data_IF_576891144984
#
_entry.id   IF_576891144984
#
_cell.length_a   1.000
_cell.length_b   1.000
_cell.length_c   1.000
_cell.angle_alpha   90.00
_cell.angle_beta   90.00
_cell.angle_gamma   90.00
#
_symmetry.space_group_name_H-M   'P 1'
#
loop_
_entity.id
_entity.type
_entity.pdbx_description
1 polymer ?
#
# COMPACT_ATOMS: atom_id res chain seq x y z
N UNK A 1 -4.34 32.49 -5.81
CA UNK A 1 -4.47 31.31 -6.30
C UNK A 1 -3.24 30.71 -6.68
N UNK A 2 -2.75 29.51 -5.61
CA UNK A 2 -1.28 29.09 -5.71
C UNK A 2 -1.70 28.14 -7.21
N UNK A 3 -0.39 28.11 -8.03
CA UNK A 3 0.27 27.78 -9.57
C UNK A 3 0.49 26.36 -8.26
N UNK A 4 -0.81 25.20 -8.68
CA UNK A 4 -0.07 23.46 -8.09
C UNK A 4 0.80 23.29 -9.43
N UNK A 5 1.86 22.93 -8.94
CA UNK A 5 2.99 22.30 -9.72
C UNK A 5 2.33 21.11 -10.24
N UNK A 6 1.88 21.94 -11.70
CA UNK A 6 1.73 20.47 -12.62
C UNK A 6 2.32 19.40 -12.97
N UNK A 7 2.11 18.47 -12.90
CA UNK A 7 2.35 16.85 -12.68
C UNK A 7 3.12 16.76 -14.38
N UNK A 8 2.73 17.34 -15.34
CA UNK A 8 3.88 17.75 -16.56
C UNK A 8 5.24 18.12 -16.19
N UNK A 9 5.86 19.14 -15.26
CA UNK A 9 6.76 18.99 -14.38
C UNK A 9 7.89 17.80 -14.01
N UNK A 10 6.89 16.92 -13.62
CA UNK A 10 7.57 15.63 -13.15
C UNK A 10 7.58 13.89 -14.37
N UNK A 11 6.60 14.37 -15.02
CA UNK A 11 7.12 13.61 -16.37
C UNK A 11 7.35 14.17 -17.39
N UNK A 12 8.75 15.31 -16.89
CA UNK A 12 9.74 15.39 -18.01
C UNK A 12 9.57 14.30 -19.62
N UNK A 13 9.37 14.77 -20.78
CA UNK A 13 10.10 14.19 -21.94
C UNK A 13 10.87 12.99 -22.00
N UNK A 14 10.09 12.11 -21.45
CA UNK A 14 10.90 10.29 -22.11
C UNK A 14 9.73 9.98 -22.98
N UNK A 15 10.82 10.23 -24.52
CA UNK A 15 10.35 9.53 -25.71
C UNK A 15 11.34 8.16 -25.60
N UNK A 16 11.29 7.20 -24.51
CA UNK A 16 11.79 6.05 -24.67
C UNK A 16 10.68 5.19 -24.32
N UNK A 17 10.02 4.88 -25.76
CA UNK A 17 9.63 3.45 -25.52
C UNK A 17 9.67 2.31 -25.19
N UNK A 18 9.06 1.93 -24.10
CA UNK A 18 9.66 0.74 -23.51
C UNK A 18 9.33 -0.66 -24.99
N UNK A 19 10.36 -1.21 -25.19
CA UNK A 19 9.77 -2.41 -25.95
C UNK A 19 9.62 -3.56 -24.83
N UNK A 20 8.42 -3.98 -25.35
CA UNK A 20 7.95 -5.53 -24.11
C UNK A 20 8.66 -6.91 -23.86
N UNK A 21 9.75 -6.26 -24.70
CA UNK A 21 10.47 -7.84 -24.80
C UNK A 21 11.94 -7.63 -24.25
N UNK A 22 11.77 -6.98 -23.43
CA UNK A 22 13.51 -7.45 -22.75
C UNK A 22 12.85 -7.52 -20.89
N UNK A 23 12.56 -7.96 -20.30
CA UNK A 23 12.45 -8.24 -18.78
C UNK A 23 12.33 -10.03 -18.84
N UNK A 24 13.37 -10.33 -19.07
CA UNK A 24 13.64 -11.83 -18.27
C UNK A 24 15.29 -11.35 -17.41
N UNK A 25 15.12 -10.48 -16.74
CA UNK A 25 16.17 -10.22 -15.71
C UNK A 25 15.57 -10.01 -13.84
N UNK A 26 15.20 -10.71 -13.07
CA UNK A 26 16.20 -10.33 -11.59
C UNK A 26 14.91 -11.93 -11.35
N UNK A 27 15.67 -13.05 -11.15
CA UNK A 27 15.77 -14.16 -10.62
C UNK A 27 17.09 -13.84 -9.19
N UNK A 28 17.06 -12.87 -8.86
CA UNK A 28 17.67 -12.40 -7.54
C UNK A 28 16.50 -12.46 -6.43
N UNK A 29 15.83 -13.57 -6.01
CA UNK A 29 15.29 -14.31 -4.74
C UNK A 29 16.20 -13.95 -3.73
N UNK A 30 16.74 -12.77 -3.46
CA UNK A 30 16.96 -11.85 -1.84
C UNK A 30 15.90 -12.28 -1.28
N UNK A 31 15.94 -13.79 -0.15
CA UNK A 31 14.38 -13.82 0.20
C UNK A 31 14.36 -12.67 1.49
N UNK A 32 14.20 -11.74 1.07
CA UNK A 32 13.99 -10.71 2.55
C UNK A 32 12.48 -10.75 2.82
N UNK A 33 12.47 -11.45 4.02
CA UNK A 33 11.41 -11.88 4.12
C UNK A 33 10.36 -10.45 4.16
N UNK A 34 9.15 -10.51 3.29
CA UNK A 34 8.62 -9.34 3.36
C UNK A 34 8.17 -8.67 4.96
N UNK A 35 8.68 -7.33 5.11
CA UNK A 35 7.84 -6.63 6.34
C UNK A 35 6.37 -6.84 6.37
N UNK A 36 5.98 -7.56 7.86
CA UNK A 36 4.79 -7.42 7.50
C UNK A 36 3.69 -6.08 7.54
N UNK A 37 2.95 -6.05 7.20
CA UNK A 37 1.69 -4.59 6.71
C UNK A 37 1.26 -4.20 7.93
N UNK A 38 1.39 -3.21 8.11
CA UNK A 38 1.04 -2.39 9.03
C UNK A 38 -0.52 -2.13 9.12
N UNK A 39 -1.04 -2.53 7.95
CA UNK A 39 -2.73 -2.25 7.89
C UNK A 39 -2.72 -3.45 7.10
N UNK A 40 -4.19 -3.28 6.82
CA UNK A 40 -4.77 -4.90 6.01
C UNK A 40 -6.26 -4.01 5.86
N UNK A 41 -6.38 -4.17 4.45
CA UNK A 41 -7.85 -3.77 3.24
C UNK A 41 -8.10 -5.17 3.20
N UNK A 42 -9.45 -5.11 3.73
CA UNK A 42 -10.60 -6.31 2.72
C UNK A 42 -12.16 -5.23 2.55
N UNK A 43 -11.92 -5.40 1.40
CA UNK A 43 -13.34 -4.85 0.73
C UNK A 43 -14.70 -5.74 1.15
N UNK A 44 -14.48 -6.96 1.21
CA UNK A 44 -15.53 -7.84 2.21
C UNK A 44 -15.40 -7.31 3.74
N UNK A 45 -15.02 -6.28 3.70
CA UNK A 45 -14.89 -6.37 5.34
C UNK A 45 -14.17 -7.27 6.49
N UNK A 46 -13.26 -6.69 7.58
CA UNK A 46 -13.18 -7.58 9.01
C UNK A 46 -13.52 -7.00 10.25
N UNK A 47 -13.51 -7.85 10.92
CA UNK A 47 -13.98 -7.73 12.53
C UNK A 47 -13.02 -6.97 12.98
N UNK A 48 -13.36 -6.01 13.50
CA UNK A 48 -12.30 -5.31 14.76
C UNK A 48 -12.29 -5.77 15.93
N UNK A 49 -11.16 -6.58 16.57
CA UNK A 49 -10.98 -6.88 17.79
C UNK A 49 -11.19 -6.72 18.84
N UNK A 50 -11.29 -5.19 18.70
CA UNK A 50 -11.69 -4.15 20.09
C UNK A 50 -12.91 -3.99 20.34
N UNK A 51 -13.74 -3.79 19.18
CA UNK A 51 -15.04 -3.40 19.30
C UNK A 51 -16.19 -4.67 18.45
N UNK A 52 -15.46 -5.13 17.91
CA UNK A 52 -16.57 -6.53 16.71
C UNK A 52 -17.15 -5.50 15.71
N UNK A 53 -17.04 -3.73 15.30
CA UNK A 53 -16.95 -3.76 14.02
C UNK A 53 -16.61 -4.61 12.85
N UNK A 54 -17.28 -4.58 11.87
CA UNK A 54 -16.86 -4.96 10.37
C UNK A 54 -16.31 -3.88 10.01
N UNK A 55 -14.75 -3.49 9.68
CA UNK A 55 -14.56 -2.33 8.87
C UNK A 55 -14.16 -2.75 7.04
N UNK A 56 -13.73 -2.17 6.57
CA UNK A 56 -13.00 -2.41 5.24
C UNK A 56 -11.10 -2.17 5.63
N UNK A 57 -10.81 -1.54 6.71
CA UNK A 57 -9.61 -1.18 6.50
C UNK A 57 -9.29 -1.45 7.96
N UNK A 58 -8.21 -2.14 8.35
CA UNK A 58 -7.54 -2.47 10.16
C UNK A 58 -6.17 -2.38 10.15
N UNK A 59 -5.93 -2.24 11.20
CA UNK A 59 -4.88 -1.48 11.52
C UNK A 59 -4.12 -2.78 12.54
N UNK A 60 -3.08 -2.93 12.81
CA UNK A 60 -2.43 -3.72 13.80
C UNK A 60 -1.56 -3.16 14.43
N UNK A 61 -2.31 -3.52 16.04
CA UNK A 61 -2.70 -3.02 17.36
C UNK A 61 -1.54 -4.04 18.06
N UNK A 62 -0.26 -4.41 18.38
CA UNK A 62 0.26 -5.24 19.20
C UNK A 62 -0.18 -6.89 17.72
N UNK A 63 -1.09 -7.44 18.46
CA UNK A 63 -1.52 -8.73 18.00
C UNK A 63 -2.70 -9.13 17.05
N UNK A 64 -3.55 -7.64 17.45
CA UNK A 64 -4.46 -7.61 17.12
C UNK A 64 -5.11 -6.53 15.82
N UNK A 65 -5.80 -6.73 15.36
CA UNK A 65 -6.37 -5.98 13.75
C UNK A 65 -7.60 -5.40 14.49
N UNK A 66 -7.74 -4.00 14.45
CA UNK A 66 -8.52 -3.12 14.93
C UNK A 66 -8.81 -2.02 13.69
N UNK A 67 -9.97 -1.42 14.42
CA UNK A 67 -10.96 -0.81 13.29
C UNK A 67 -9.69 0.84 13.19
N UNK A 68 -9.48 2.02 13.07
CA UNK A 68 -9.44 2.87 13.03
C UNK A 68 -9.44 4.14 14.07
N UNK A 69 -11.16 3.22 14.73
CA UNK A 69 -11.40 4.28 15.65
C UNK A 69 -10.81 4.00 16.89
N UNK A 70 -10.73 2.48 16.88
CA UNK A 70 -9.96 1.59 17.97
C UNK A 70 -8.48 1.80 18.26
N UNK A 71 -7.55 2.24 17.54
CA UNK A 71 -6.22 1.81 17.15
C UNK A 71 -5.59 3.11 18.25
N UNK A 72 -4.52 2.93 19.50
CA UNK A 72 -4.11 3.96 20.11
C UNK A 72 -3.40 4.50 19.40
N UNK A 73 -3.29 5.54 18.42
CA UNK A 73 -2.53 6.09 17.40
C UNK A 73 -2.20 7.47 17.87
#
# INVERSE_FOLDING_TARGET
MGSDRSLDEFLGDDEGSPNPDDASDADATDEDEPTPATTIYNPDGGDCEACGATVTRRWRDGDALVCGECKGW
#
